data_IF_462211408706
#
_entry.id   IF_462211408706
#
_cell.length_a   1.000
_cell.length_b   1.000
_cell.length_c   1.000
_cell.angle_alpha   90.00
_cell.angle_beta   90.00
_cell.angle_gamma   90.00
#
_symmetry.space_group_name_H-M   'P 1'
#
loop_
_entity.id
_entity.type
_entity.pdbx_description
1 polymer ?
#
# COMPACT_ATOMS: atom_id res chain seq x y z
N UNK A 1 -34.48 21.11 -17.92
CA UNK A 1 -34.06 19.98 -16.84
C UNK A 1 -32.48 19.97 -16.71
N UNK A 2 -31.59 20.08 -15.87
CA UNK A 2 -30.35 19.77 -15.46
C UNK A 2 -29.73 18.48 -15.80
N UNK A 3 -28.88 18.61 -16.41
CA UNK A 3 -27.72 17.35 -15.95
C UNK A 3 -27.39 16.16 -17.08
N UNK A 4 -26.38 16.40 -17.96
CA UNK A 4 -26.11 15.38 -18.75
C UNK A 4 -24.57 14.47 -18.05
N UNK A 5 -24.87 13.28 -18.08
CA UNK A 5 -24.12 11.88 -17.55
C UNK A 5 -23.25 11.60 -18.94
N UNK A 6 -22.52 12.65 -19.36
CA UNK A 6 -21.45 12.48 -20.88
C UNK A 6 -20.91 11.22 -20.50
N UNK A 7 -20.89 9.56 -20.86
CA UNK A 7 -20.04 8.99 -21.45
C UNK A 7 -18.22 9.74 -21.32
N UNK A 8 -17.48 9.19 -20.31
CA UNK A 8 -16.42 9.71 -21.08
C UNK A 8 -15.39 8.46 -20.45
N UNK A 9 -15.70 7.28 -21.30
CA UNK A 9 -14.74 6.34 -21.99
C UNK A 9 -13.71 7.10 -22.11
N UNK A 10 -12.71 7.07 -22.00
CA UNK A 10 -11.34 7.86 -21.83
C UNK A 10 -10.58 6.35 -23.08
N UNK A 11 -11.49 5.51 -24.16
CA UNK A 11 -11.14 4.82 -24.67
C UNK A 11 -11.13 5.29 -26.77
N UNK A 12 -10.45 6.81 -26.20
CA UNK A 12 -9.36 7.12 -27.21
C UNK A 12 -8.19 6.66 -27.65
N UNK A 13 -8.60 5.58 -28.69
CA UNK A 13 -7.88 4.97 -30.05
C UNK A 13 -5.78 4.95 -28.90
N UNK A 14 -6.21 3.81 -27.98
CA UNK A 14 -4.66 3.52 -27.81
C UNK A 14 -4.62 2.06 -27.96
N UNK A 15 -4.13 1.47 -28.86
CA UNK A 15 -3.56 0.43 -29.37
C UNK A 15 -2.34 0.28 -28.21
N UNK A 16 -1.44 1.57 -28.07
CA UNK A 16 -0.26 1.64 -27.51
C UNK A 16 -0.31 1.61 -26.23
N UNK A 17 0.52 1.18 -25.00
CA UNK A 17 0.65 1.40 -23.43
C UNK A 17 0.89 2.53 -23.46
N UNK A 18 -0.16 2.98 -22.92
CA UNK A 18 -0.02 4.33 -22.07
C UNK A 18 0.51 4.04 -20.37
N UNK A 19 1.25 5.14 -19.97
CA UNK A 19 1.81 5.62 -18.90
C UNK A 19 0.97 5.74 -17.65
N UNK A 20 1.02 5.05 -16.68
CA UNK A 20 0.15 5.63 -15.39
C UNK A 20 0.91 6.40 -14.33
N UNK A 21 0.67 7.42 -14.16
CA UNK A 21 1.21 8.25 -13.15
C UNK A 21 0.34 8.34 -11.82
N UNK A 22 0.59 7.27 -10.72
CA UNK A 22 -0.15 7.59 -9.56
C UNK A 22 0.92 8.47 -8.30
N UNK A 23 0.46 9.68 -8.71
CA UNK A 23 1.33 10.06 -6.97
C UNK A 23 0.98 9.58 -5.65
N UNK A 24 2.24 9.56 -4.84
CA UNK A 24 2.35 9.32 -3.60
C UNK A 24 1.56 10.59 -3.20
N UNK A 25 0.62 9.97 -2.14
CA UNK A 25 -0.04 10.84 -0.90
C UNK A 25 0.93 11.73 -0.36
N UNK A 26 0.81 12.96 -0.40
CA UNK A 26 1.56 14.13 0.40
C UNK A 26 1.81 13.63 1.98
N UNK A 27 0.64 13.56 2.72
CA UNK A 27 0.49 12.94 3.89
C UNK A 27 1.50 11.76 4.38
N UNK A 28 1.95 10.82 3.09
CA UNK A 28 2.35 9.99 3.47
C UNK A 28 4.16 9.88 3.64
N UNK A 29 3.99 10.26 2.24
CA UNK A 29 5.40 11.16 1.61
C UNK A 29 6.81 12.43 2.74
N UNK A 30 5.76 13.38 3.83
CA UNK A 30 5.67 14.05 4.35
C UNK A 30 6.55 12.99 5.55
N UNK A 31 5.90 12.28 6.13
CA UNK A 31 7.06 11.13 7.33
C UNK A 31 7.51 10.19 6.85
N UNK A 32 7.51 9.30 6.15
CA UNK A 32 7.75 8.22 5.34
C UNK A 32 8.80 8.21 3.97
N UNK A 33 9.31 9.60 3.66
CA UNK A 33 10.13 9.65 2.37
C UNK A 33 11.49 9.28 2.88
N UNK A 34 12.04 8.38 2.05
CA UNK A 34 11.92 8.18 0.85
C UNK A 34 11.30 6.06 0.35
N UNK A 35 10.36 6.29 -0.58
CA UNK A 35 9.55 5.52 -0.91
C UNK A 35 10.95 4.39 -1.79
N UNK A 36 10.70 3.35 -0.52
CA UNK A 36 11.80 2.11 -0.34
C UNK A 36 11.70 0.63 -1.37
N UNK A 37 9.89 0.50 -0.83
CA UNK A 37 9.67 -0.72 -1.71
C UNK A 37 8.22 -0.09 -2.27
N UNK A 38 8.09 -0.96 -3.60
CA UNK A 38 6.77 -0.98 -3.96
C UNK A 38 6.61 -2.64 -4.71
N UNK A 39 5.01 -2.69 -4.72
CA UNK A 39 4.33 -4.42 -5.36
C UNK A 39 3.07 -4.06 -5.56
N UNK A 40 2.73 -4.94 -6.61
CA UNK A 40 1.44 -4.97 -7.71
C UNK A 40 0.84 -6.28 -7.16
N UNK A 41 -0.13 -6.29 -7.14
CA UNK A 41 -0.84 -7.75 -7.37
C UNK A 41 -1.10 -7.97 -8.60
N UNK A 42 -1.22 -9.27 -9.07
CA UNK A 42 -1.36 -10.06 -10.18
C UNK A 42 -2.08 -9.58 -11.25
N UNK A 43 -3.28 -8.89 -10.84
CA UNK A 43 -4.55 -8.13 -11.41
C UNK A 43 -4.03 -7.12 -12.01
N UNK A 44 -3.32 -6.63 -11.51
CA UNK A 44 -3.01 -5.10 -11.68
C UNK A 44 -3.72 -3.71 -11.12
N UNK A 45 -4.49 -4.33 -9.90
CA UNK A 45 -5.88 -3.36 -9.41
C UNK A 45 -5.12 -3.24 -8.58
N UNK A 46 -4.22 -3.61 -7.13
CA UNK A 46 -3.59 -3.21 -6.05
C UNK A 46 -2.19 -2.83 -6.22
N UNK A 47 -2.11 -1.46 -5.48
CA UNK A 47 -0.37 -1.57 -5.38
C UNK A 47 -0.38 -0.81 -4.57
N UNK A 48 0.91 -1.62 -3.76
CA UNK A 48 1.41 -1.22 -2.32
C UNK A 48 2.91 -0.42 -2.41
N UNK A 49 2.87 0.26 -1.32
CA UNK A 49 4.14 0.81 -1.61
C UNK A 49 4.71 1.19 0.49
N UNK A 50 5.72 1.31 0.12
CA UNK A 50 6.42 1.46 1.75
C UNK A 50 7.96 2.31 1.77
N UNK A 51 8.06 3.17 2.74
CA UNK A 51 8.60 4.27 2.53
C UNK A 51 10.25 4.24 3.85
N UNK A 52 10.10 4.56 4.45
CA UNK A 52 11.14 4.64 6.13
C UNK A 52 10.41 3.97 7.03
N UNK A 53 8.79 4.12 7.00
CA UNK A 53 8.09 3.54 7.64
C UNK A 53 6.89 2.96 7.06
N UNK A 54 6.15 2.47 7.85
CA UNK A 54 4.83 2.13 7.32
C UNK A 54 4.45 1.66 6.28
N UNK A 55 3.27 1.95 5.39
CA UNK A 55 3.38 1.40 4.12
C UNK A 55 1.73 1.97 3.44
N UNK A 56 1.59 2.03 2.45
CA UNK A 56 0.09 2.72 1.62
C UNK A 56 -0.31 1.54 0.86
N UNK A 57 -1.83 1.41 0.27
CA UNK A 57 -2.42 0.75 -0.53
C UNK A 57 -3.08 1.37 -1.34
N UNK A 58 -2.76 1.76 -2.64
CA UNK A 58 -3.55 2.09 -3.90
C UNK A 58 -4.40 0.85 -4.84
N UNK A 59 -5.62 1.63 -4.39
CA UNK A 59 -6.98 0.62 -5.38
C UNK A 59 -7.08 1.28 -6.58
N UNK A 60 -6.67 0.66 -7.95
CA UNK A 60 -6.90 0.96 -9.23
C UNK A 60 -8.67 1.57 -9.32
N UNK A 61 -9.43 0.49 -9.06
CA UNK A 61 -10.72 0.48 -8.89
C UNK A 61 -11.66 1.87 -8.52
N UNK A 62 -11.01 2.04 -7.16
CA UNK A 62 -11.47 3.40 -6.36
C UNK A 62 -10.64 4.38 -6.89
N UNK A 63 -9.42 4.55 -7.51
CA UNK A 63 -8.16 5.51 -7.74
C UNK A 63 -7.92 6.18 -6.34
N UNK A 64 -7.98 5.74 -5.07
CA UNK A 64 -7.84 6.00 -3.40
C UNK A 64 -6.27 5.47 -3.26
N UNK A 65 -6.06 5.95 -2.36
CA UNK A 65 -4.83 5.33 -1.34
C UNK A 65 -5.60 5.48 -0.03
N UNK A 66 -5.60 4.30 0.27
CA UNK A 66 -5.67 3.90 2.04
C UNK A 66 -4.04 4.02 2.98
N UNK A 67 -4.69 4.52 3.64
CA UNK A 67 -3.36 5.07 5.16
C UNK A 67 -3.30 4.37 6.17
N UNK A 68 -2.73 4.43 6.84
CA UNK A 68 -3.40 3.77 8.26
C UNK A 68 -3.88 5.21 9.02
N UNK A 69 -4.62 4.59 9.66
CA UNK A 69 -5.83 5.54 10.32
C UNK A 69 -5.28 6.15 11.50
N UNK A 70 -3.97 5.55 11.99
CA UNK A 70 -3.32 5.52 13.37
C UNK A 70 -1.78 5.75 13.08
N UNK A 71 -1.49 6.90 12.99
CA UNK A 71 0.00 7.61 12.67
C UNK A 71 1.30 6.99 13.65
N UNK A 72 0.84 6.50 15.02
CA UNK A 72 1.71 5.94 15.83
C UNK A 72 2.15 5.04 15.65
N UNK A 73 1.06 3.77 15.18
CA UNK A 73 0.90 2.48 14.31
C UNK A 73 1.88 2.26 13.30
N UNK A 74 1.59 3.31 12.24
CA UNK A 74 2.64 3.44 10.80
C UNK A 74 4.24 3.64 11.84
N UNK A 75 4.50 4.27 12.60
CA UNK A 75 5.68 4.49 12.95
C UNK A 75 6.31 3.20 13.31
N UNK A 76 5.54 2.44 14.28
CA UNK A 76 5.80 1.54 15.01
C UNK A 76 7.04 0.70 14.47
N UNK A 77 7.33 0.50 12.90
CA UNK A 77 7.90 -0.67 11.84
C UNK A 77 8.54 0.44 10.94
N UNK A 78 9.73 -0.33 10.39
CA UNK A 78 10.49 -0.16 9.75
C UNK A 78 10.49 -1.23 8.83
N UNK A 79 9.96 -1.31 7.28
CA UNK A 79 10.11 -2.20 6.32
C UNK A 79 11.49 -2.24 5.93
N UNK A 80 12.08 -3.46 6.02
CA UNK A 80 13.45 -3.72 5.96
C UNK A 80 13.41 -5.30 4.53
N UNK A 81 12.60 -6.28 4.94
CA UNK A 81 12.61 -7.25 4.74
C UNK A 81 11.60 -7.40 3.11
N UNK A 82 11.33 -6.31 2.47
CA UNK A 82 10.69 -6.35 1.15
C UNK A 82 9.28 -5.92 1.42
N UNK A 83 8.32 -6.34 0.65
CA UNK A 83 7.06 -5.59 0.33
C UNK A 83 6.73 -6.65 -0.84
N UNK A 84 5.68 -7.02 -1.04
CA UNK A 84 4.85 -7.76 -2.14
C UNK A 84 3.43 -8.62 -1.38
N UNK A 85 2.61 -8.45 -2.78
CA UNK A 85 1.10 -9.02 -2.48
C UNK A 85 1.10 -10.98 -2.67
N UNK A 86 0.57 -11.09 -1.89
CA UNK A 86 0.03 -12.62 -1.63
C UNK A 86 -1.55 -13.10 -1.65
N UNK A 87 -2.43 -13.06 -2.55
CA UNK A 87 -3.54 -13.49 -2.57
C UNK A 87 -4.26 -11.91 -2.44
N UNK A 88 -5.36 -11.87 -1.08
CA UNK A 88 -5.49 -10.76 -1.00
C UNK A 88 -5.02 -9.90 0.43
N UNK A 89 -3.55 -10.93 0.27
CA UNK A 89 -2.74 -9.66 1.28
C UNK A 89 -1.62 -9.52 0.84
N UNK A 90 -1.08 -7.89 1.90
CA UNK A 90 -0.29 -7.08 1.49
C UNK A 90 0.57 -7.94 2.24
N UNK A 91 2.42 -8.41 1.79
CA UNK A 91 2.59 -9.05 2.88
C UNK A 91 4.02 -8.10 3.04
N UNK A 92 4.69 -8.45 4.31
CA UNK A 92 5.99 -7.16 4.60
C UNK A 92 6.46 -8.30 5.32
N UNK A 93 7.92 -7.45 5.01
CA UNK A 93 9.17 -7.92 6.07
C UNK A 93 9.64 -6.89 6.62
N UNK A 94 8.93 -6.78 8.05
CA UNK A 94 9.86 -5.73 8.89
C UNK A 94 10.43 -5.85 10.34
N UNK A 95 11.35 -4.72 10.41
CA UNK A 95 11.67 -4.63 12.04
C UNK A 95 10.32 -3.81 12.82
N UNK A 96 9.75 -4.56 14.17
CA UNK A 96 9.21 -3.72 14.94
C UNK A 96 10.07 -2.98 15.92
N UNK A 97 9.98 -1.58 16.43
CA UNK A 97 10.69 -0.88 17.07
C UNK A 97 9.77 -1.01 18.39
N UNK A 98 9.10 -1.23 18.74
CA UNK A 98 8.10 -1.44 19.58
C UNK A 98 9.06 -2.96 20.43
N UNK A 99 8.48 -4.00 19.74
CA UNK A 99 8.86 -5.20 20.22
C UNK A 99 10.35 -5.67 20.31
N UNK A 100 11.52 -4.52 19.54
CA UNK A 100 12.92 -4.58 19.02
C UNK A 100 12.90 -6.11 18.09
N UNK A 101 12.00 -6.38 17.62
CA UNK A 101 11.71 -8.10 17.12
C UNK A 101 11.83 -7.42 15.81
N UNK A 102 12.23 -8.80 14.55
CA UNK A 102 11.82 -9.37 13.42
C UNK A 102 10.58 -9.38 12.89
N UNK A 103 10.13 -9.07 12.32
CA UNK A 103 8.26 -10.01 12.02
C UNK A 103 7.89 -9.87 10.75
N UNK A 104 7.15 -10.77 10.46
CA UNK A 104 6.32 -10.63 9.12
C UNK A 104 4.78 -9.90 8.99
N UNK A 105 4.39 -9.35 8.65
CA UNK A 105 2.86 -8.71 8.52
C UNK A 105 2.37 -9.11 7.19
N UNK A 106 1.48 -9.14 7.38
CA UNK A 106 0.18 -9.42 6.68
C UNK A 106 -1.29 -8.54 6.72
N UNK A 107 -1.32 -7.69 6.10
CA UNK A 107 -2.55 -6.85 5.82
C UNK A 107 -3.72 -7.32 5.06
N UNK A 108 -4.68 -7.66 5.04
CA UNK A 108 -5.34 -7.61 3.98
C UNK A 108 -6.02 -6.68 3.17
N UNK A 109 -6.57 -7.04 2.02
CA UNK A 109 -6.84 -5.83 1.05
C UNK A 109 -8.00 -5.10 1.08
N UNK A 110 -9.14 -5.77 1.74
CA UNK A 110 -10.27 -4.91 2.45
C UNK A 110 -10.78 -4.44 3.56
N UNK A 111 -9.47 -4.99 4.53
CA UNK A 111 -9.63 -4.08 5.70
C UNK A 111 -9.03 -2.48 5.86
N UNK A 112 -9.54 -2.00 6.34
CA UNK A 112 -8.30 -0.55 6.66
C UNK A 112 -6.54 -1.22 7.47
N UNK A 113 -6.07 -0.18 7.29
CA UNK A 113 -4.55 -0.23 7.38
C UNK A 113 -5.06 -0.16 8.60
N UNK A 114 -4.45 -0.61 9.84
CA UNK A 114 -4.60 -0.80 10.80
C UNK A 114 -3.94 -2.19 11.42
N UNK A 115 -3.55 -2.53 12.94
CA UNK A 115 -2.71 -3.80 13.52
C UNK A 115 -4.03 -4.61 14.05
N UNK A 116 -5.08 -3.75 14.06
CA UNK A 116 -6.40 -4.82 14.57
C UNK A 116 -6.34 -5.76 13.68
N UNK A 117 -6.37 -5.37 12.64
CA UNK A 117 -6.62 -6.36 11.16
C UNK A 117 -5.37 -7.28 11.05
N UNK A 118 -4.39 -6.72 10.83
CA UNK A 118 -2.84 -6.92 10.51
C UNK A 118 -2.98 -8.93 10.87
N UNK A 119 -2.51 -9.80 10.24
CA UNK A 119 -1.86 -10.95 11.16
C UNK A 119 -0.12 -10.14 10.88
N UNK A 120 0.36 -10.68 12.28
CA UNK A 120 1.91 -10.00 12.67
C UNK A 120 2.92 -11.74 13.12
N UNK A 121 3.65 -12.14 12.64
CA UNK A 121 4.21 -13.34 12.83
C UNK A 121 5.74 -12.76 13.10
N UNK A 122 6.22 -13.45 14.14
CA UNK A 122 7.39 -12.76 14.91
C UNK A 122 8.51 -13.82 14.17
N UNK A 123 9.42 -13.43 13.57
CA UNK A 123 10.51 -14.08 12.43
C UNK A 123 11.89 -14.20 13.43
N UNK A 124 12.21 -15.41 14.38
CA UNK A 124 13.49 -15.63 14.89
C UNK A 124 15.04 -15.45 13.75
N UNK A 125 15.27 -14.45 14.68
CA UNK A 125 17.00 -14.33 13.58
C UNK A 125 17.64 -15.86 13.58
N UNK A 126 18.14 -16.43 12.32
CA UNK A 126 18.70 -17.72 12.50
C UNK A 126 20.01 -17.11 13.46
#
# INVERSE_FOLDING_TARGET
VFGDGASSLTSTLAEGRQWLVVPVPSTYSATNWPVRYSAIDSDGQNMAIAGRTGLAHYSMQSRRWKLFGNETQEKDFIVAGGLLWWRDYIVLGCYSIVDNADELRFYPREAKLDNKFARIVRVAAP
#
